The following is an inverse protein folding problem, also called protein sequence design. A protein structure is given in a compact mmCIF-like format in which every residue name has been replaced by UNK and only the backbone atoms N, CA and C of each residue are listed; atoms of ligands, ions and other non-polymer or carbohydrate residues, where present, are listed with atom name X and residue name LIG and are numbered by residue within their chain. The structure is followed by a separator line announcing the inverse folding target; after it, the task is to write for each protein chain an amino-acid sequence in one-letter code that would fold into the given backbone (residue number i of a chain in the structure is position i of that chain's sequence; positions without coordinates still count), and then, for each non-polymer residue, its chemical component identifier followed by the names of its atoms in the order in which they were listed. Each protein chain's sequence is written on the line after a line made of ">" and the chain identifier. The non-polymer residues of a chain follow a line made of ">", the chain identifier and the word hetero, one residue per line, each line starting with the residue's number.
data_IF_332292677008
#
_entry.id   IF_332292677008
#
_cell.length_a   1.000
_cell.length_b   1.000
_cell.length_c   1.000
_cell.angle_alpha   90.00
_cell.angle_beta   90.00
_cell.angle_gamma   90.00
#
_symmetry.space_group_name_H-M   'P 1'
#
loop_
_entity.id
_entity.type
_entity.pdbx_description
1 polymer ?
#
# COMPACT_ATOMS: atom_id res chain seq x y z
N UNK A 1 -3.05 -5.96 6.35
CA UNK A 1 -1.18 -6.38 6.80
C UNK A 1 -0.80 -6.67 5.00
N UNK A 2 0.70 -5.87 5.24
CA UNK A 2 0.97 -5.72 3.79
C UNK A 2 2.47 -7.13 3.94
N UNK A 3 2.26 -7.85 2.33
CA UNK A 3 3.23 -8.41 2.49
C UNK A 3 4.27 -8.43 1.17
N UNK A 4 5.27 -8.39 1.32
CA UNK A 4 6.16 -8.23 0.01
C UNK A 4 6.04 -9.85 -0.79
N UNK A 5 6.60 -10.03 -2.33
CA UNK A 5 6.72 -10.56 -2.51
C UNK A 5 8.36 -10.32 -3.39
N UNK A 6 9.40 -10.98 -3.28
CA UNK A 6 10.46 -10.93 -3.92
C UNK A 6 10.21 -11.70 -5.75
N UNK A 7 9.37 -11.64 -6.21
CA UNK A 7 9.21 -12.51 -7.75
C UNK A 7 8.86 -10.86 -7.92
N UNK A 8 9.64 -10.84 -9.78
CA UNK A 8 9.13 -10.23 -10.41
C UNK A 8 8.44 -10.38 -11.45
N UNK A 9 7.98 -9.44 -11.64
CA UNK A 9 6.37 -9.89 -12.27
C UNK A 9 5.96 -8.35 -12.69
N UNK A 10 5.32 -8.19 -13.97
CA UNK A 10 4.05 -6.88 -15.04
C UNK A 10 3.81 -7.36 -13.78
N UNK A 11 2.82 -5.34 -13.54
CA UNK A 11 2.09 -5.05 -13.00
C UNK A 11 0.78 -5.67 -12.97
N UNK A 12 -0.08 -6.49 -14.14
CA UNK A 12 -1.28 -6.93 -14.21
C UNK A 12 -0.78 -8.37 -13.04
N UNK A 13 0.41 -9.00 -13.86
CA UNK A 13 0.59 -9.93 -13.48
C UNK A 13 0.89 -10.11 -11.58
N UNK A 14 1.12 -9.38 -11.04
CA UNK A 14 1.16 -8.74 -9.83
C UNK A 14 0.10 -8.93 -9.06
N UNK A 15 -0.86 -8.07 -9.46
CA UNK A 15 -2.89 -7.75 -9.13
C UNK A 15 -3.50 -8.96 -9.74
N UNK A 16 -2.66 -9.99 -10.52
CA UNK A 16 -3.48 -11.07 -10.35
C UNK A 16 -3.08 -12.71 -9.29
N UNK A 17 -1.75 -12.20 -9.10
CA UNK A 17 -0.95 -12.90 -7.93
C UNK A 17 -1.27 -12.14 -6.68
N UNK A 18 -1.73 -11.28 -6.17
CA UNK A 18 -2.15 -11.01 -5.30
C UNK A 18 -3.78 -10.96 -5.02
N UNK A 19 -5.06 -10.88 -6.20
CA UNK A 19 -5.74 -11.55 -5.97
C UNK A 19 -6.49 -12.88 -5.84
N UNK A 20 -5.40 -13.42 -6.23
CA UNK A 20 -5.80 -15.20 -5.75
C UNK A 20 -4.98 -15.64 -4.45
N UNK A 21 -4.59 -14.88 -3.99
CA UNK A 21 -4.03 -14.99 -2.48
C UNK A 21 -4.31 -14.30 -1.30
N UNK A 22 -4.82 -12.97 -1.66
CA UNK A 22 -4.50 -11.92 -0.47
C UNK A 22 -5.90 -10.87 -1.22
N UNK A 23 -6.36 -9.80 -0.97
CA UNK A 23 -7.14 -9.14 -1.46
C UNK A 23 -6.61 -8.17 -2.47
N UNK A 24 -5.86 -7.83 -2.52
CA UNK A 24 -5.36 -7.01 -4.22
C UNK A 24 -3.75 -6.39 -3.85
N UNK A 25 -2.84 -5.85 -5.00
CA UNK A 25 -1.69 -4.84 -4.76
C UNK A 25 -1.99 -3.56 -3.45
N UNK A 26 -0.90 -3.55 -3.08
CA UNK A 26 -1.07 -2.83 -1.28
C UNK A 26 -1.80 -1.66 -2.08
N UNK A 27 -2.78 -1.15 -1.29
CA UNK A 27 -3.58 0.46 -1.25
C UNK A 27 -2.75 1.25 -0.44
N UNK A 28 -2.43 2.55 -0.63
CA UNK A 28 -1.96 3.36 1.05
C UNK A 28 -3.36 4.39 0.77
N UNK A 29 -3.48 4.71 2.30
CA UNK A 29 -4.34 5.59 2.56
C UNK A 29 -4.38 6.52 3.06
N UNK A 30 -3.40 6.57 3.82
CA UNK A 30 -2.98 7.45 4.67
C UNK A 30 -0.96 7.53 4.95
N UNK A 31 -0.47 8.61 5.78
CA UNK A 31 1.00 8.25 5.67
C UNK A 31 1.09 7.70 6.89
N UNK A 32 0.65 6.35 7.93
CA UNK A 32 0.46 5.77 8.80
C UNK A 32 0.58 4.78 7.61
N UNK A 33 -0.13 4.31 6.59
CA UNK A 33 -0.17 3.17 5.85
C UNK A 33 1.19 3.09 4.96
N UNK A 34 1.74 4.12 4.71
CA UNK A 34 3.08 4.49 4.25
C UNK A 34 4.19 3.83 4.98
N UNK A 35 4.46 4.47 6.16
CA UNK A 35 4.88 3.81 7.01
C UNK A 35 5.12 2.28 7.48
N UNK A 36 3.59 2.24 7.69
CA UNK A 36 3.98 0.36 7.56
C UNK A 36 4.00 -0.79 6.04
N UNK A 37 4.18 0.05 5.07
CA UNK A 37 4.53 -0.36 3.69
C UNK A 37 5.71 -0.46 3.62
N UNK A 38 6.37 0.88 3.90
CA UNK A 38 8.22 0.93 3.72
C UNK A 38 9.28 -0.38 4.65
N UNK A 39 8.23 -0.76 5.77
CA UNK A 39 8.82 -1.94 6.55
C UNK A 39 8.82 -2.89 6.39
N UNK A 40 7.79 -3.11 5.11
CA UNK A 40 7.38 -4.56 4.75
C UNK A 40 8.48 -5.20 3.95
N UNK A 41 9.15 -4.42 2.88
CA UNK A 41 10.27 -4.19 2.06
C UNK A 41 11.61 -5.06 2.62
N UNK A 42 12.11 -6.49 1.94
CA UNK A 42 13.15 -6.73 2.75
C UNK A 42 14.74 -5.64 2.79
N UNK A 43 14.99 -5.37 3.84
CA UNK A 43 16.15 -4.90 4.20
C UNK A 43 17.44 -4.43 3.38
N UNK A 44 17.65 -5.24 2.63
CA UNK A 44 18.62 -6.17 1.64
C UNK A 44 18.08 -5.15 0.14
N UNK A 45 16.92 -5.44 -0.42
CA UNK A 45 16.01 -5.13 -1.80
C UNK A 45 16.58 -3.75 -2.19
N UNK A 46 17.48 -3.48 -3.57
CA UNK A 46 17.34 -2.36 -3.63
C UNK A 46 16.72 -2.08 -5.12
N UNK A 47 15.49 -0.89 -5.31
CA UNK A 47 14.97 -1.12 -6.38
C UNK A 47 13.68 -0.17 -6.15
N UNK A 48 12.98 -0.42 -7.12
CA UNK A 48 11.62 -0.26 -6.76
C UNK A 48 10.22 -1.51 -6.30
N UNK A 49 9.02 -1.31 -6.60
CA UNK A 49 8.21 -2.24 -5.91
C UNK A 49 7.12 -2.11 -6.14
N UNK A 50 6.17 -2.81 -6.99
CA UNK A 50 5.03 -2.45 -7.75
C UNK A 50 3.31 -2.38 -6.49
N UNK A 51 2.81 -1.08 -5.90
CA UNK A 51 1.89 -0.82 -5.53
C UNK A 51 0.53 -1.14 -6.46
N UNK A 52 -0.23 -0.84 -5.60
CA UNK A 52 -1.82 -1.01 -6.48
C UNK A 52 -2.41 0.19 -7.27
N UNK A 53 -1.34 1.42 -7.48
CA UNK A 53 -1.66 2.46 -8.17
C UNK A 53 -1.58 2.55 -9.92
N UNK A 54 -2.60 2.78 -10.41
CA UNK A 54 -2.01 3.21 -12.03
C UNK A 54 -2.86 3.78 -12.72
N UNK A 55 -2.66 4.53 -13.91
CA UNK A 55 -3.25 5.51 -14.53
C UNK A 55 -4.31 5.34 -15.30
N UNK A 56 -4.98 6.09 -15.44
CA UNK A 56 -6.38 5.73 -15.86
C UNK A 56 -6.44 6.82 -17.15
N UNK A 57 -5.94 7.74 -17.22
CA UNK A 57 -6.06 8.88 -18.11
C UNK A 57 -7.24 10.24 -18.33
N UNK A 58 -8.03 9.27 -17.64
CA UNK A 58 -8.97 10.48 -16.66
C UNK A 58 -8.91 11.29 -15.33
N UNK A 59 -8.79 12.18 -15.64
CA UNK A 59 -8.27 13.06 -13.61
C UNK A 59 -9.65 13.67 -13.54
N UNK A 60 -9.54 13.88 -12.13
CA UNK A 60 -10.57 13.96 -11.21
C UNK A 60 -9.77 15.76 -10.27
N UNK A 61 -10.44 16.35 -10.17
CA UNK A 61 -10.13 17.04 -8.96
C UNK A 61 -10.26 16.57 -7.36
N UNK A 62 -9.13 16.64 -7.03
CA UNK A 62 -9.04 16.08 -5.24
C UNK A 62 -8.34 16.71 -4.07
N UNK A 63 -8.84 16.38 -3.00
CA UNK A 63 -7.77 16.96 -2.17
C UNK A 63 -6.79 15.78 -1.56
N UNK A 64 -5.41 16.83 -1.82
CA UNK A 64 -4.27 15.67 -1.43
C UNK A 64 -4.39 15.14 0.10
N UNK A 65 -5.33 15.72 0.88
CA UNK A 65 -5.96 14.88 2.58
C UNK A 65 -6.10 13.52 2.41
N UNK A 66 -7.04 13.54 0.73
CA UNK A 66 -7.52 12.86 0.99
C UNK A 66 -9.07 12.32 1.40
N UNK A 67 -9.35 13.80 1.78
CA UNK A 67 -10.64 14.14 2.01
C UNK A 67 -11.55 14.36 0.81
N UNK A 68 -12.78 14.50 0.94
CA UNK A 68 -13.67 14.30 -0.38
C UNK A 68 -13.47 14.87 -1.95
N UNK A 69 -13.73 14.43 -3.28
CA UNK A 69 -14.28 15.10 -4.20
C UNK A 69 -14.82 16.40 -3.65
N UNK A 70 -14.35 17.19 -4.70
CA UNK A 70 -15.00 19.19 -4.11
C UNK A 70 -16.62 19.43 -4.60
N UNK A 71 -17.30 19.90 -3.57
CA UNK A 71 -18.57 20.05 -3.57
C UNK A 71 -18.90 21.28 -5.07
N UNK A 72 -20.51 21.09 -4.83
CA UNK A 72 -21.07 21.73 -5.81
C UNK A 72 -20.82 23.32 -5.64
N UNK A 73 -20.48 23.64 -4.25
CA UNK A 73 -20.01 25.06 -4.34
C UNK A 73 -18.90 25.02 -4.32
N UNK A 74 -18.22 24.85 -5.09
CA UNK A 74 -16.48 25.36 -5.68
C UNK A 74 -16.16 26.51 -5.75
N UNK A 75 -15.24 26.86 -5.33
CA UNK A 75 -14.73 28.61 -5.41
C UNK A 75 -13.59 28.55 -6.66
N UNK A 76 -14.07 28.38 -7.33
CA UNK A 76 -13.20 28.19 -8.72
C UNK A 76 -13.72 29.92 -9.76
N UNK A 77 -13.00 30.18 -9.70
CA UNK A 77 -13.00 31.46 -10.30
C UNK A 77 -14.02 31.31 -11.66
N UNK A 78 -14.88 32.18 -12.07
CA UNK A 78 -15.54 32.49 -13.17
C UNK A 78 -15.15 32.10 -14.74
N UNK A 79 -14.99 31.00 -15.45
CA UNK A 79 -14.33 30.25 -16.41
C UNK A 79 -13.40 29.19 -16.28
N UNK A 80 -12.84 28.64 -14.71
CA UNK A 80 -12.15 27.87 -14.44
C UNK A 80 -12.94 26.98 -14.00
N UNK A 81 -12.07 25.36 -14.17
CA UNK A 81 -10.52 25.45 -14.56
C UNK A 81 -10.76 25.33 -15.84
N UNK A 82 -10.10 26.27 -16.65
CA UNK A 82 -9.35 26.71 -18.10
C UNK A 82 -8.51 25.47 -18.99
N UNK A 83 -7.42 24.46 -18.05
CA UNK A 83 -6.57 23.61 -18.86
C UNK A 83 -5.54 23.97 -18.82
N UNK A 84 -4.67 25.15 -17.93
CA UNK A 84 -3.99 25.40 -17.55
C UNK A 84 -2.88 24.76 -16.91
N UNK A 85 -3.19 23.91 -15.88
CA UNK A 85 -2.75 22.95 -15.48
C UNK A 85 -3.32 21.71 -14.64
N UNK A 86 -2.34 20.76 -13.92
CA UNK A 86 -2.87 20.42 -12.67
C UNK A 86 -3.21 20.40 -11.23
N UNK A 87 -2.76 21.56 -10.82
CA UNK A 87 -2.28 22.02 -9.63
C UNK A 87 -3.34 23.25 -9.15
N UNK A 88 -3.83 23.70 -8.41
CA UNK A 88 -4.39 24.48 -8.07
C UNK A 88 -3.87 25.67 -6.76
N UNK A 89 -3.73 26.96 -7.23
CA UNK A 89 -3.55 28.14 -6.66
C UNK A 89 -4.70 28.78 -6.05
N UNK A 90 -4.66 28.93 -4.63
CA UNK A 90 -5.77 30.43 -4.43
C UNK A 90 -5.42 31.83 -4.70
N UNK A 91 -6.29 32.47 -5.27
CA UNK A 91 -5.95 33.88 -5.51
C UNK A 91 -6.80 35.35 -5.07
N UNK A 92 -6.79 35.52 -4.30
CA UNK A 92 -8.33 36.57 -3.94
C UNK A 92 -9.58 36.03 -3.60
N UNK A 93 -9.40 35.19 -3.05
CA UNK A 93 -10.92 34.58 -2.85
C UNK A 93 -11.42 33.24 -3.65
N UNK A 94 -10.32 33.11 -5.14
CA UNK A 94 -10.85 32.39 -6.12
C UNK A 94 -9.67 30.69 -6.15
N UNK A 95 -9.88 29.74 -6.78
CA UNK A 95 -9.35 28.94 -7.11
C UNK A 95 -9.12 29.17 -8.83
N UNK A 96 -8.09 28.97 -9.23
CA UNK A 96 -7.01 28.76 -10.36
C UNK A 96 -6.16 27.42 -10.59
N UNK A 97 -6.50 26.91 -11.81
CA UNK A 97 -5.89 25.63 -12.62
C UNK A 97 -3.95 26.39 -12.79
N UNK A 98 -3.08 25.79 -12.80
CA UNK A 98 -2.05 26.36 -12.90
C UNK A 98 -0.91 25.03 -13.04
N UNK A 99 0.18 25.54 -13.75
CA UNK A 99 0.99 24.75 -13.99
C UNK A 99 1.82 24.37 -12.66
N UNK A 100 1.82 22.76 -12.41
CA UNK A 100 2.26 22.33 -11.08
C UNK A 100 4.03 22.28 -10.89
N UNK A 101 4.59 22.87 -11.82
CA UNK A 101 6.24 23.63 -12.00
C UNK A 101 6.02 25.08 -11.42
N UNK A 102 5.42 25.84 -11.66
CA UNK A 102 4.95 26.77 -10.39
C UNK A 102 5.78 26.86 -9.70
N UNK A 103 6.30 28.27 -8.90
CA UNK A 103 7.38 28.17 -7.80
C UNK A 103 6.09 28.78 -6.75
N UNK A 104 5.27 28.69 -5.90
CA UNK A 104 4.54 29.65 -5.28
C UNK A 104 4.62 29.55 -3.81
N UNK A 105 4.59 30.27 -2.85
CA UNK A 105 4.04 29.98 -1.83
C UNK A 105 2.98 29.34 -1.44
N UNK A 106 2.84 28.61 -0.34
CA UNK A 106 1.97 27.83 0.08
C UNK A 106 0.49 27.70 1.56
N UNK A 107 -0.28 26.82 1.73
CA UNK A 107 -0.70 27.02 2.95
C UNK A 107 -0.79 25.57 3.42
N UNK A 108 -0.58 25.15 4.45
CA UNK A 108 -0.56 23.80 5.21
C UNK A 108 -1.63 23.98 6.01
N UNK A 109 -2.37 22.42 5.93
CA UNK A 109 -3.07 22.38 7.08
C UNK A 109 -2.64 21.81 8.37
N UNK A 110 -2.40 22.17 9.10
CA UNK A 110 -1.95 21.14 10.67
C UNK A 110 -3.43 21.07 11.50
N UNK A 111 -3.63 19.84 12.32
CA UNK A 111 -4.81 19.38 12.92
C UNK A 111 -4.89 19.95 14.16
N UNK A 112 -3.68 20.26 15.08
CA UNK A 112 -4.11 21.52 15.86
C UNK A 112 -4.09 22.70 16.17
N UNK A 113 -3.39 23.60 14.59
CA UNK A 113 -3.82 24.84 14.54
C UNK A 113 -4.38 25.24 13.47
N UNK A 114 -4.91 24.30 12.80
CA UNK A 114 -4.96 24.76 11.60
C UNK A 114 -4.75 25.30 10.33
N UNK A 115 -4.92 26.48 9.20
CA UNK A 115 -3.65 26.97 8.33
C UNK A 115 -2.54 27.32 8.71
N UNK A 116 -1.61 26.98 8.26
CA UNK A 116 -0.27 27.88 8.45
C UNK A 116 0.00 27.95 7.21
N UNK A 117 0.54 29.61 7.07
CA UNK A 117 1.00 29.86 5.60
C UNK A 117 2.66 30.26 5.51
N UNK A 118 3.32 30.32 4.61
CA UNK A 118 4.27 29.91 4.13
C UNK A 118 4.51 30.30 3.09
N UNK A 119 5.62 31.54 3.29
CA UNK A 119 6.43 32.57 2.13
C UNK A 119 7.31 31.97 1.08
N UNK A 120 7.72 30.98 1.79
CA UNK A 120 8.94 30.25 0.44
C UNK A 120 7.96 29.31 -0.28
N UNK A 121 8.22 29.87 -1.56
CA UNK A 121 7.90 29.84 -3.20
C UNK A 121 8.48 28.09 -3.49
N UNK A 122 7.68 27.36 -3.37
CA UNK A 122 7.87 26.10 -4.01
C UNK A 122 7.09 25.36 -5.32
N UNK A 123 7.87 24.58 -5.76
CA UNK A 123 6.37 23.39 -7.01
C UNK A 123 5.42 23.34 -5.78
N UNK A 124 4.17 22.61 -6.60
CA UNK A 124 3.20 22.49 -5.38
C UNK A 124 4.12 20.69 -5.14
N UNK A 125 4.62 20.23 -5.55
CA UNK A 125 5.04 18.48 -5.24
C UNK A 125 5.77 19.10 -4.28
N UNK A 126 6.56 19.85 -4.01
CA UNK A 126 7.76 20.15 -2.93
C UNK A 126 6.84 20.56 -2.08
N UNK A 127 6.06 21.70 -2.01
CA UNK A 127 5.19 22.45 -0.77
C UNK A 127 4.53 21.22 -0.55
N UNK A 128 3.95 20.27 -0.44
CA UNK A 128 3.38 19.19 -0.97
C UNK A 128 3.80 17.90 0.67
N UNK A 129 5.04 18.01 -0.26
CA UNK A 129 6.21 17.52 0.62
C UNK A 129 6.42 17.90 2.06
N UNK A 130 7.05 19.50 2.16
CA UNK A 130 7.18 19.92 3.27
C UNK A 130 5.82 20.28 4.18
N UNK A 131 4.71 20.53 3.69
CA UNK A 131 3.69 20.06 4.25
C UNK A 131 3.03 19.03 5.37
N UNK A 132 3.98 17.65 4.59
CA UNK A 132 3.57 16.35 5.24
C UNK A 132 4.82 16.34 6.21
N UNK A 133 5.80 16.69 5.86
CA UNK A 133 6.59 16.54 6.86
C UNK A 133 6.61 16.93 8.19
N UNK A 134 6.23 18.40 8.02
CA UNK A 134 6.05 19.92 8.83
C UNK A 134 4.50 19.52 10.07
N UNK A 135 3.81 19.35 8.89
CA UNK A 135 2.23 19.66 9.72
C UNK A 135 1.49 17.86 8.93
N UNK A 136 0.67 18.47 8.75
CA UNK A 136 -0.47 17.19 8.02
C UNK A 136 -0.48 17.03 6.47
N UNK A 137 -0.69 18.18 5.70
CA UNK A 137 -0.68 18.37 4.14
C UNK A 137 -0.89 19.82 3.50
N UNK A 138 -0.80 19.76 2.39
CA UNK A 138 -1.48 21.13 1.54
C UNK A 138 -3.02 21.45 2.12
N UNK A 139 -3.31 22.48 2.34
CA UNK A 139 -4.87 22.74 2.62
C UNK A 139 -5.80 22.65 1.99
N UNK A 140 -6.95 21.89 2.39
CA UNK A 140 -8.12 21.63 1.55
C UNK A 140 -8.97 23.14 2.07
N UNK A 141 -10.17 23.49 1.56
CA UNK A 141 -10.93 24.51 1.37
C UNK A 141 -12.38 23.71 1.21
N UNK A 142 -12.81 23.14 2.11
CA UNK A 142 -14.22 23.22 2.46
C UNK A 142 -15.44 23.59 2.75
N UNK A 143 -14.91 25.07 2.64
CA UNK A 143 -16.25 26.25 3.31
C UNK A 143 -15.41 27.53 3.02
N UNK A 144 -16.63 28.50 2.36
CA UNK A 144 -16.00 29.72 2.50
C UNK A 144 -15.77 30.67 3.13
N UNK A 145 -16.11 30.38 4.46
CA UNK A 145 -15.49 30.91 5.75
C UNK A 145 -13.81 30.73 5.58
N UNK A 146 -13.53 29.56 5.18
CA UNK A 146 -12.12 28.76 5.46
C UNK A 146 -11.18 29.68 3.93
N UNK A 147 -11.65 30.11 2.94
CA UNK A 147 -11.12 30.59 1.61
C UNK A 147 -11.41 32.22 2.06
N UNK A 148 -11.86 32.50 2.79
CA UNK A 148 -11.92 34.33 2.98
C UNK A 148 -10.74 34.28 4.24
N UNK A 149 -10.28 33.41 4.85
CA UNK A 149 -8.66 33.07 5.97
C UNK A 149 -7.69 33.92 4.80
N UNK A 150 -7.74 33.51 3.63
CA UNK A 150 -6.75 33.36 2.70
C UNK A 150 -6.77 34.71 1.70
N UNK A 151 -8.12 35.09 1.54
CA UNK A 151 -8.42 36.49 0.22
C UNK A 151 -7.43 37.29 0.28
N UNK A 152 -6.72 37.72 1.74
CA UNK A 152 -5.88 38.99 1.47
C UNK A 152 -4.47 38.69 1.22
N UNK A 153 -3.74 37.44 0.99
CA UNK A 153 -2.98 36.45 0.46
C UNK A 153 -2.81 36.64 -1.19
N UNK A 154 -1.28 36.65 -1.30
CA UNK A 154 -0.92 36.69 -2.94
C UNK A 154 -1.25 34.99 -3.22
N UNK A 155 -0.95 34.54 -4.31
CA UNK A 155 -0.90 33.27 -5.02
C UNK A 155 -0.39 32.63 -3.98
N UNK A 156 -0.96 31.48 -3.68
CA UNK A 156 -0.97 30.35 -2.88
C UNK A 156 -1.19 29.12 -3.28
N UNK A 157 -0.45 27.98 -3.36
CA UNK A 157 -0.45 26.42 -3.20
C UNK A 157 -1.35 26.11 -2.23
N UNK A 158 -2.95 26.14 -2.95
CA UNK A 158 -3.72 24.83 -1.95
C UNK A 158 -3.48 23.35 -2.30
N UNK A 159 -3.95 21.85 -1.18
CA UNK A 159 -3.96 20.82 -1.61
C UNK A 159 -4.67 20.30 -2.89
N UNK A 160 -5.63 21.37 -3.82
CA UNK A 160 -6.62 20.70 -4.59
C UNK A 160 -5.60 20.15 -6.37
N UNK A 161 -5.70 18.94 -6.79
CA UNK A 161 -5.21 18.54 -7.75
C UNK A 161 -5.69 17.87 -8.86
N UNK A 162 -5.43 17.70 -9.42
CA UNK A 162 -6.01 16.79 -10.96
C UNK A 162 -5.29 15.33 -10.77
N UNK A 163 -6.13 14.36 -9.90
CA UNK A 163 -5.64 12.90 -10.12
C UNK A 163 -6.55 12.24 -11.05
N UNK A 164 -4.96 11.72 -12.23
CA UNK A 164 -5.65 10.09 -12.87
C UNK A 164 -5.46 9.72 -12.51
N UNK A 165 -5.09 8.47 -11.57
CA UNK A 165 -4.67 7.23 -11.25
C UNK A 165 -5.74 6.76 -9.90
N UNK A 166 -5.35 5.61 -10.03
CA UNK A 166 -6.83 4.64 -9.59
C UNK A 166 -5.67 3.75 -8.79
N UNK A 167 -6.77 3.38 -7.23
CA UNK A 167 -6.13 2.09 -6.69
C UNK A 167 -7.02 0.88 -7.36
N UNK A 168 -6.54 -0.06 -7.39
CA UNK A 168 -6.44 -1.07 -8.41
C UNK A 168 -7.54 -2.33 -7.70
N UNK A 169 -7.59 -1.98 -6.08
CA UNK A 169 -9.17 -2.25 -5.32
C UNK A 169 -10.36 -1.60 -5.48
N UNK A 170 -10.55 -0.49 -6.19
CA UNK A 170 -10.91 0.38 -6.49
C UNK A 170 -12.07 1.01 -4.96
N UNK A 171 -10.96 1.53 -4.35
CA UNK A 171 -11.35 2.24 -3.18
C UNK A 171 -11.08 3.65 -4.04
N UNK A 172 -11.77 4.68 -3.21
CA UNK A 172 -11.56 6.06 -3.66
C UNK A 172 -10.98 6.98 -3.04
N UNK A 173 -9.80 6.05 -2.47
CA UNK A 173 -8.93 6.85 -1.88
C UNK A 173 -7.49 7.81 -2.95
N UNK A 174 -7.23 9.32 -2.17
CA UNK A 174 -7.21 10.39 -2.82
C UNK A 174 -5.66 10.69 -2.55
N UNK A 175 -5.67 9.70 -1.04
CA UNK A 175 -3.85 10.38 -1.40
C UNK A 175 -2.91 9.87 -2.03
N UNK A 176 -1.80 10.55 -2.43
CA UNK A 176 -0.63 10.51 -3.32
C UNK A 176 0.88 10.85 -2.50
N UNK A 177 1.44 9.74 -2.31
CA UNK A 177 3.10 10.18 -2.24
C UNK A 177 4.01 9.81 -2.88
N UNK A 178 3.46 10.99 -3.86
CA UNK A 178 4.49 10.70 -5.13
C UNK A 178 6.06 11.38 -4.71
N UNK A 179 7.06 11.10 -5.23
CA UNK A 179 8.38 11.34 -4.96
C UNK A 179 8.17 13.29 -5.82
N UNK A 180 9.32 13.96 -5.89
CA UNK A 180 9.06 15.42 -6.52
C UNK A 180 8.98 15.63 -8.13
N UNK A 181 8.24 15.74 -8.84
CA UNK A 181 8.23 15.65 -9.88
C UNK A 181 7.49 15.12 -10.83
N UNK A 182 6.89 13.65 -9.75
CA UNK A 182 6.01 12.71 -10.20
C UNK A 182 4.69 13.21 -10.01
N UNK A 183 3.66 12.22 -10.82
CA UNK A 183 3.79 11.15 -11.97
C UNK A 183 4.55 12.53 -12.79
N UNK A 184 5.50 11.83 -13.88
CA UNK A 184 5.90 13.12 -14.86
C UNK A 184 4.54 12.82 -15.97
N UNK A 185 4.12 14.45 -16.80
CA UNK A 185 3.47 14.56 -17.42
C UNK A 185 3.05 13.92 -18.83
N UNK A 186 3.04 12.64 -19.20
CA UNK A 186 2.86 11.78 -19.94
C UNK A 186 1.80 11.14 -19.57
N UNK A 187 1.18 11.52 -20.54
CA UNK A 187 -0.71 11.08 -21.09
C UNK A 187 -0.65 9.93 -21.24
N UNK A 188 0.40 8.88 -20.68
CA UNK A 188 -0.16 7.28 -21.59
C UNK A 188 -0.09 6.73 -20.70
N UNK A 189 -1.67 6.64 -20.26
CA UNK A 189 -2.90 5.76 -19.64
C UNK A 189 -1.80 4.03 -19.35
N UNK A 190 -0.45 3.97 -19.79
CA UNK A 190 0.14 2.60 -19.84
C UNK A 190 0.94 2.75 -18.41
N UNK A 191 1.02 3.30 -17.31
CA UNK A 191 2.00 3.84 -16.51
C UNK A 191 0.99 3.09 -14.93
N UNK A 192 2.17 2.92 -14.70
CA UNK A 192 1.44 1.75 -12.85
C UNK A 192 2.74 2.52 -11.81
N UNK A 193 2.41 2.37 -10.91
CA UNK A 193 3.32 3.59 -9.82
C UNK A 193 3.57 2.35 -9.10
N UNK A 194 5.33 2.53 -8.88
CA UNK A 194 6.18 1.78 -7.97
C UNK A 194 6.84 2.64 -6.54
N UNK A 195 6.94 1.55 -5.81
CA UNK A 195 7.53 2.25 -4.57
C UNK A 195 9.23 2.35 -4.65
N UNK A 196 9.87 3.49 -4.33
CA UNK A 196 11.18 2.78 -4.07
C UNK A 196 11.53 2.45 -2.67
N UNK A 197 12.83 1.22 -2.63
CA UNK A 197 12.92 0.91 -1.43
C UNK A 197 14.26 1.76 -1.13
N UNK A 198 15.21 2.18 -1.46
CA UNK A 198 16.15 2.81 -0.92
C UNK A 198 15.98 4.91 -1.07
N UNK A 199 15.72 4.77 -1.64
CA UNK A 199 15.52 6.27 -1.49
C UNK A 199 14.56 7.23 -0.94
N UNK A 200 13.61 7.20 -1.56
CA UNK A 200 12.16 8.18 -1.25
C UNK A 200 11.33 7.94 -0.25
N UNK A 201 11.23 5.96 -0.09
CA UNK A 201 9.67 5.41 0.24
C UNK A 201 8.79 6.25 -0.65
N UNK A 202 8.77 7.36 -1.46
CA UNK A 202 7.81 7.47 -2.23
C UNK A 202 7.77 7.07 -3.53
N UNK A 203 6.85 7.74 -4.19
CA UNK A 203 6.43 6.58 -5.63
C UNK A 203 6.42 7.06 -6.92
N UNK A 204 7.03 6.60 -7.79
CA UNK A 204 7.24 7.01 -8.98
C UNK A 204 6.64 5.83 -10.42
N UNK A 205 6.28 6.93 -11.12
CA UNK A 205 5.97 6.06 -12.29
C UNK A 205 6.12 5.03 -13.16
N UNK A 206 5.77 4.35 -13.52
CA UNK A 206 6.76 3.25 -14.33
C UNK A 206 5.71 2.57 -15.62
N UNK A 207 6.46 1.97 -16.44
CA UNK A 207 5.71 0.93 -17.24
C UNK A 207 5.13 0.09 -16.97
N UNK A 208 3.72 -0.22 -17.19
CA UNK A 208 3.01 -1.33 -16.61
C UNK A 208 4.24 -2.46 -16.81
N UNK A 209 4.85 -2.80 -17.89
CA UNK A 209 5.22 -3.88 -18.34
C UNK A 209 6.15 -4.17 -18.02
N UNK A 210 7.26 -3.45 -16.81
CA UNK A 210 8.12 -4.04 -16.82
C UNK A 210 8.26 -4.77 -15.16
N UNK A 211 9.14 -5.71 -15.37
CA UNK A 211 9.02 -6.80 -14.46
C UNK A 211 9.61 -5.95 -12.88
N UNK A 212 8.68 -6.54 -11.85
CA UNK A 212 9.17 -5.85 -10.65
C UNK A 212 8.75 -6.97 -9.55
N UNK A 213 9.14 -6.93 -8.07
CA UNK A 213 9.17 -7.69 -6.73
C UNK A 213 7.24 -6.70 -6.68
N UNK A 214 6.98 -6.92 -5.52
CA UNK A 214 5.67 -5.91 -5.74
C UNK A 214 5.03 -6.36 -3.81
N UNK A 215 4.22 -6.02 -3.56
CA UNK A 215 3.37 -5.76 -2.51
C UNK A 215 1.69 -6.00 -2.27
N UNK A 216 1.31 -7.23 -1.65
CA UNK A 216 0.45 -7.29 -2.02
C UNK A 216 -0.13 -7.12 -0.41
N UNK A 217 -1.82 -6.68 -0.41
CA UNK A 217 -2.32 -6.30 1.30
C UNK A 217 -3.57 -7.26 1.29
N UNK A 218 -3.64 -7.43 2.49
CA UNK A 218 -5.48 -8.01 2.64
C UNK A 218 -5.18 -8.17 4.27
N UNK A 219 -6.77 -9.07 4.85
CA UNK A 219 -6.67 -9.00 5.98
C UNK A 219 -6.17 -11.10 6.10
N UNK A 220 -5.78 -10.81 7.55
CA UNK A 220 -5.39 -12.14 8.81
C UNK A 220 -6.21 -13.33 7.83
N UNK A 221 -7.43 -13.15 7.91
CA UNK A 221 -8.66 -13.68 7.62
C UNK A 221 -8.45 -14.67 5.98
N UNK A 222 -7.66 -13.49 5.13
CA UNK A 222 -7.82 -14.21 4.10
C UNK A 222 -6.28 -14.69 3.32
N UNK A 223 -5.52 -15.05 4.06
CA UNK A 223 -4.58 -15.64 4.04
C UNK A 223 -4.68 -17.02 4.53
N UNK A 224 -4.87 -17.92 3.12
CA UNK A 224 -5.91 -19.36 3.24
C UNK A 224 -4.48 -20.19 4.01
N UNK A 225 -4.31 -20.20 5.16
CA UNK A 225 -3.35 -21.48 5.98
C UNK A 225 -3.93 -22.52 5.96
N UNK A 226 -2.91 -23.48 4.72
CA UNK A 226 -2.95 -24.74 4.47
C UNK A 226 -2.33 -25.58 5.41
N UNK A 227 -3.25 -26.56 6.39
CA UNK A 227 -3.00 -27.10 7.77
C UNK A 227 -2.49 -28.62 6.89
N UNK A 228 -1.23 -29.03 7.12
CA UNK A 228 -0.76 -30.35 6.78
C UNK A 228 -0.27 -30.90 8.04
N UNK A 229 -1.33 -32.37 8.33
CA UNK A 229 -0.63 -32.93 9.03
C UNK A 229 0.29 -34.10 8.89
N UNK A 230 0.95 -34.09 10.23
CA UNK A 230 1.85 -34.85 9.88
C UNK A 230 1.59 -36.09 11.06
N UNK A 231 2.28 -37.36 10.47
CA UNK A 231 2.82 -38.29 11.24
C UNK A 231 4.13 -39.01 10.54
N UNK A 232 4.71 -39.02 12.14
CA UNK A 232 6.43 -39.44 12.18
C UNK A 232 6.94 -40.46 13.29
N UNK A 233 7.60 -41.29 12.86
CA UNK A 233 7.99 -42.69 13.54
C UNK A 233 9.65 -42.08 13.84
N UNK A 234 10.29 -42.66 14.48
CA UNK A 234 11.49 -42.38 14.91
C UNK A 234 11.66 -43.94 15.66
N UNK A 235 13.13 -44.31 15.05
CA UNK A 235 13.50 -45.74 15.24
C UNK A 235 14.67 -45.18 16.52
N UNK A 236 14.24 -45.19 17.47
CA UNK A 236 15.17 -44.65 18.97
C UNK A 236 14.25 -43.73 19.99
N UNK A 237 15.67 -43.80 20.95
CA UNK A 237 14.93 -42.42 21.73
C UNK A 237 14.79 -40.62 20.84
N UNK A 238 13.33 -40.64 20.42
CA UNK A 238 13.65 -39.05 20.24
C UNK A 238 12.56 -38.51 20.77
N UNK A 239 13.01 -37.01 20.61
CA UNK A 239 11.89 -36.01 21.15
C UNK A 239 11.71 -35.08 20.28
N UNK A 240 10.20 -35.35 19.45
CA UNK A 240 9.54 -34.88 18.31
C UNK A 240 9.48 -33.36 18.64
N UNK A 241 9.53 -33.24 20.08
CA UNK A 241 9.17 -31.47 20.72
C UNK A 241 10.65 -30.77 21.10
N UNK A 242 11.65 -31.25 20.48
CA UNK A 242 12.96 -30.51 20.78
C UNK A 242 13.52 -29.40 19.52
N UNK A 243 13.32 -28.30 20.20
CA UNK A 243 13.55 -27.39 18.97
C UNK A 243 14.18 -27.46 17.55
N UNK A 244 15.41 -28.28 17.66
CA UNK A 244 16.47 -28.45 16.97
C UNK A 244 15.82 -29.12 15.89
N UNK A 245 15.35 -30.55 16.69
CA UNK A 245 14.60 -31.47 15.85
C UNK A 245 13.57 -31.01 15.19
N UNK A 246 12.68 -30.31 15.27
CA UNK A 246 11.73 -29.46 14.61
C UNK A 246 12.17 -28.40 13.63
N UNK A 247 12.98 -27.91 13.90
CA UNK A 247 14.09 -26.58 12.85
C UNK A 247 14.48 -27.70 11.50
N UNK A 248 14.90 -28.97 11.69
CA UNK A 248 15.54 -29.83 10.93
C UNK A 248 14.56 -30.81 9.78
N UNK A 249 13.14 -30.62 10.84
CA UNK A 249 11.89 -31.31 9.83
C UNK A 249 11.53 -30.23 8.79
N UNK A 250 11.30 -28.93 9.88
CA UNK A 250 10.46 -27.61 9.06
C UNK A 250 11.32 -27.43 7.24
N UNK A 251 12.69 -27.58 7.63
CA UNK A 251 13.78 -27.47 6.73
C UNK A 251 13.41 -28.63 5.51
N UNK A 252 13.59 -29.57 6.09
CA UNK A 252 13.54 -30.96 5.44
C UNK A 252 11.66 -31.09 4.07
N UNK A 253 10.75 -30.54 5.06
CA UNK A 253 9.46 -30.43 4.65
C UNK A 253 9.60 -28.49 3.18
N UNK A 254 10.54 -27.95 3.76
CA UNK A 254 10.78 -26.93 2.45
C UNK A 254 11.24 -27.10 1.77
N UNK A 255 12.34 -27.69 1.56
CA UNK A 255 13.13 -28.57 0.54
C UNK A 255 12.37 -29.46 -0.39
N UNK A 256 11.67 -30.43 0.42
CA UNK A 256 10.56 -30.78 -0.54
C UNK A 256 9.07 -30.36 -1.09
N UNK A 257 8.87 -29.59 -0.70
CA UNK A 257 7.91 -28.22 -1.65
C UNK A 257 8.44 -27.80 -2.63
N UNK A 258 9.45 -26.98 -2.64
CA UNK A 258 10.74 -26.74 -3.65
C UNK A 258 10.88 -27.76 -4.86
N UNK A 259 11.14 -28.76 -4.48
CA UNK A 259 11.25 -30.12 -5.09
C UNK A 259 10.33 -30.62 -6.53
N UNK A 260 8.97 -30.23 -5.51
CA UNK A 260 7.44 -30.68 -6.35
C UNK A 260 7.13 -29.21 -7.01
N UNK A 261 8.27 -28.50 -7.08
CA UNK A 261 7.19 -26.76 -7.91
C UNK A 261 6.24 -26.17 -7.35
N UNK A 262 5.99 -26.84 -5.99
CA UNK A 262 5.39 -25.81 -5.02
C UNK A 262 5.64 -24.23 -4.79
N UNK A 263 6.96 -24.02 -5.18
CA UNK A 263 7.27 -22.91 -4.73
C UNK A 263 6.59 -21.42 -4.61
N UNK A 264 6.44 -20.95 -3.33
CA UNK A 264 5.81 -19.54 -3.59
C UNK A 264 5.84 -19.51 -2.03
N UNK A 265 6.95 -18.32 -1.30
CA UNK A 265 6.61 -17.32 -0.31
C UNK A 265 6.22 -17.83 0.67
N UNK A 266 5.88 -18.75 1.38
CA UNK A 266 5.21 -19.13 2.24
C UNK A 266 6.10 -19.74 3.61
N UNK A 267 5.11 -18.88 4.13
CA UNK A 267 6.11 -19.32 5.96
C UNK A 267 5.59 -20.33 6.61
N UNK A 268 6.23 -21.34 6.72
CA UNK A 268 6.21 -22.45 7.30
C UNK A 268 6.27 -22.18 8.79
N UNK A 269 5.58 -22.73 9.73
CA UNK A 269 5.71 -22.46 11.22
C UNK A 269 5.06 -23.87 11.92
N UNK A 270 5.12 -24.20 12.92
CA UNK A 270 4.40 -25.17 13.91
C UNK A 270 3.41 -24.60 14.14
N UNK A 271 1.73 -25.26 14.15
CA UNK A 271 0.81 -25.12 14.96
C UNK A 271 1.19 -25.37 16.62
N UNK A 272 1.33 -24.77 17.98
CA UNK A 272 1.46 -25.10 19.02
C UNK A 272 -0.13 -25.32 19.73
N UNK A 273 0.19 -26.38 20.55
CA UNK A 273 -1.50 -26.16 21.14
C UNK A 273 -1.03 -25.43 22.49
N UNK A 274 -2.46 -25.41 23.45
CA UNK A 274 -2.16 -24.69 24.53
C UNK A 274 -1.06 -24.79 25.65
N UNK A 275 -0.36 -26.00 25.62
CA UNK A 275 1.01 -26.77 26.11
C UNK A 275 2.20 -26.24 25.73
N UNK A 276 2.07 -26.04 24.51
CA UNK A 276 3.19 -25.57 23.93
C UNK A 276 4.25 -26.43 22.65
N UNK A 277 3.19 -27.55 22.54
CA UNK A 277 4.05 -29.32 22.07
C UNK A 277 3.31 -29.17 20.85
N UNK A 278 3.98 -29.62 20.05
CA UNK A 278 3.61 -29.41 18.47
C UNK A 278 2.92 -31.04 18.20
N UNK A 279 3.97 -32.20 18.92
CA UNK A 279 3.75 -33.61 18.47
C UNK A 279 3.50 -34.12 19.56
N UNK A 280 2.14 -34.84 19.44
CA UNK A 280 2.07 -36.07 20.41
C UNK A 280 1.86 -37.67 20.64
N UNK A 281 1.85 -38.07 21.01
CA UNK A 281 2.35 -39.75 21.22
C UNK A 281 1.07 -40.04 21.09
N UNK A 282 0.64 -41.04 19.27
CA UNK A 282 -0.94 -41.17 18.96
C UNK A 282 -1.09 -42.64 20.08
N UNK A 283 -2.12 -42.20 21.11
CA UNK A 283 -2.55 -43.56 21.71
C UNK A 283 -2.91 -44.16 21.15
N UNK A 284 -2.17 -45.50 21.31
CA UNK A 284 -2.80 -47.13 21.14
C UNK A 284 -4.38 -47.53 21.47
N UNK A 285 -5.12 -47.29 20.99
CA UNK A 285 -6.51 -47.88 21.08
C UNK A 285 -6.48 -49.25 21.96
N UNK A 286 -6.83 -49.49 22.97
CA UNK A 286 -6.10 -50.96 23.47
C UNK A 286 -7.96 -51.65 23.38
N UNK A 287 -8.34 -52.31 21.78
CA UNK A 287 -9.08 -52.93 21.54
C UNK A 287 -8.99 -53.83 20.27
N UNK A 288 -8.31 -55.19 20.72
CA UNK A 288 -8.74 -56.33 20.22
C UNK A 288 -8.82 -57.41 21.15
N UNK A 289 -9.17 -57.59 21.79
CA UNK A 289 -9.22 -59.23 22.35
C UNK A 289 -11.23 -59.10 21.56
N UNK A 290 -11.16 -60.49 20.73
CA UNK A 290 -12.10 -60.63 19.88
C UNK A 290 -13.18 -61.16 20.65
N UNK A 291 -14.64 -60.44 20.94
CA UNK A 291 -15.72 -61.09 21.35
C UNK A 291 -16.75 -60.60 19.93
N UNK A 292 -16.78 -61.98 19.37
CA UNK A 292 -17.55 -62.87 17.68
C UNK A 292 -18.71 -62.45 18.20
N UNK A 293 -20.05 -61.73 18.06
CA UNK A 293 -21.38 -61.89 17.26
C UNK A 293 -21.92 -61.06 16.82
N UNK A 294 -22.26 -61.04 15.69
CA UNK A 294 -23.54 -60.65 14.31
C UNK A 294 -24.70 -59.79 15.39
N UNK A 295 -25.14 -58.42 14.22
CA UNK A 295 -26.54 -58.72 13.63
C UNK A 295 -27.82 -58.39 14.48
N UNK A 296 -28.31 -57.32 14.36
CA UNK A 296 -29.45 -56.41 13.71
C UNK A 296 -29.18 -55.15 13.45
#
# INVERSE_FOLDING_TARGET
>A
MYQFMNQSMTWLDAQRYCRARFTDLAAVMTMNDVRRLVTTVDSGYNGSVWIGLRAVGVGRWVWSMGDSAISQDSMWNPGEPSGDGECVRSFNGSWYDESCSTVLPFVCFNDSTGFVINNTAMTWRDAQSYCRQQHTDLASISSPEQQNLLSNESSLWIGLFLDSWVWSNQWSYFFRYWEADQPSLSLVSSNCAGMSATDSRKWAQYSCDLKQPFICYGDDKLIKKQIVRLKLSCNGKCNLNDPSLQTTILNEISKKLKSMGLESDRKLSWRKEQDGDVFYQERKSRASSNTVCNRQ
#
